data_IF_914554575216
#
_entry.id   IF_914554575216
#
_cell.length_a   1.000
_cell.length_b   1.000
_cell.length_c   1.000
_cell.angle_alpha   90.00
_cell.angle_beta   90.00
_cell.angle_gamma   90.00
#
_symmetry.space_group_name_H-M   'P 1'
#
loop_
_entity.id
_entity.type
_entity.pdbx_description
1 polymer ?
#
# COMPACT_ATOMS: atom_id res chain seq x y z
N UNK A 1 6.79 -9.34 13.51
CA UNK A 1 7.30 -8.40 12.66
C UNK A 1 6.75 -8.61 11.04
N UNK A 2 6.00 -7.93 10.31
CA UNK A 2 5.83 -8.61 9.18
C UNK A 2 6.69 -8.58 8.03
N UNK A 3 8.24 -8.41 8.10
CA UNK A 3 9.44 -8.61 7.36
C UNK A 3 8.98 -7.54 6.02
N UNK A 4 8.59 -6.27 6.28
CA UNK A 4 8.59 -5.22 5.56
C UNK A 4 10.16 -4.15 6.36
N UNK A 5 10.57 -3.71 5.39
CA UNK A 5 11.13 -2.65 5.61
C UNK A 5 10.78 -1.13 6.14
N UNK A 6 10.92 -0.72 7.34
CA UNK A 6 9.96 0.40 7.45
C UNK A 6 10.77 1.78 7.28
N UNK A 7 12.36 1.64 6.26
CA UNK A 7 13.20 2.76 5.95
C UNK A 7 12.21 3.44 5.23
N UNK A 8 11.64 5.42 5.92
CA UNK A 8 11.42 5.94 5.06
C UNK A 8 9.26 5.71 5.61
N UNK A 9 9.14 4.90 6.21
CA UNK A 9 7.98 4.47 7.13
C UNK A 9 7.31 5.12 8.20
N UNK A 10 7.37 6.84 8.50
CA UNK A 10 6.93 7.16 9.78
C UNK A 10 5.71 6.28 10.33
N UNK A 11 5.87 6.37 11.72
CA UNK A 11 4.70 5.30 12.32
C UNK A 11 3.24 6.72 12.13
N UNK A 12 3.01 7.59 11.99
CA UNK A 12 1.90 8.10 11.16
C UNK A 12 1.61 7.86 9.87
N UNK A 13 2.02 7.45 8.86
CA UNK A 13 2.00 6.87 7.75
C UNK A 13 1.18 6.10 7.53
N UNK A 14 -0.18 6.59 6.49
CA UNK A 14 -0.92 5.65 6.21
C UNK A 14 -0.93 4.35 5.26
N UNK A 15 -1.29 3.68 5.37
CA UNK A 15 -0.97 2.36 4.22
C UNK A 15 -1.43 2.91 2.92
N UNK A 16 -2.85 4.05 2.84
CA UNK A 16 -3.11 4.21 1.30
C UNK A 16 -2.21 5.52 1.12
N UNK A 17 -0.96 6.42 1.64
CA UNK A 17 0.22 7.29 1.74
C UNK A 17 1.70 6.46 1.07
N UNK A 18 1.56 5.30 1.52
CA UNK A 18 2.67 4.71 1.22
C UNK A 18 2.49 3.82 -0.09
N UNK A 19 0.66 3.43 -0.43
CA UNK A 19 0.88 3.11 -1.89
C UNK A 19 0.89 4.10 -2.92
N UNK A 20 0.44 5.53 -2.08
CA UNK A 20 0.54 6.65 -3.03
C UNK A 20 2.36 6.90 -3.65
N UNK A 21 2.85 6.83 -3.10
CA UNK A 21 4.34 7.78 -2.69
C UNK A 21 4.99 6.22 -3.39
N UNK A 22 4.84 4.87 -3.41
CA UNK A 22 4.94 3.66 -4.29
C UNK A 22 4.74 4.00 -5.69
N UNK A 23 3.07 4.12 -5.64
CA UNK A 23 3.27 4.22 -7.53
C UNK A 23 2.82 5.54 -7.87
N UNK A 24 3.29 6.47 -7.17
CA UNK A 24 2.97 8.30 -7.97
C UNK A 24 1.71 8.54 -7.71
N UNK A 25 1.41 9.40 -8.82
CA UNK A 25 -0.03 10.49 -8.85
C UNK A 25 -1.04 9.99 -9.25
N UNK A 26 -1.35 8.63 -9.79
CA UNK A 26 -2.59 8.19 -10.36
C UNK A 26 -2.69 7.12 -9.41
N UNK A 27 -3.67 7.12 -8.47
CA UNK A 27 -3.88 5.54 -8.58
C UNK A 27 -5.16 5.31 -8.71
N UNK A 28 -5.28 4.11 -9.01
CA UNK A 28 -6.58 3.19 -9.62
C UNK A 28 -6.64 1.87 -8.73
N UNK A 29 -8.37 1.66 -8.80
CA UNK A 29 -8.77 0.32 -8.01
C UNK A 29 -8.14 -0.59 -8.80
N UNK A 30 -7.44 -1.48 -8.01
CA UNK A 30 -7.10 -2.45 -9.11
C UNK A 30 -5.27 -2.85 -8.62
N UNK A 31 -4.99 -1.00 -8.61
CA UNK A 31 -3.41 -1.12 -8.43
C UNK A 31 -2.82 -1.88 -7.80
N UNK A 32 -1.67 -2.60 -7.30
CA UNK A 32 -0.87 -3.16 -6.36
C UNK A 32 0.82 -2.40 -6.31
N UNK A 33 0.97 -2.19 -5.21
CA UNK A 33 2.24 -1.71 -4.43
C UNK A 33 2.76 -2.65 -3.59
N UNK A 34 3.98 -3.26 -3.98
CA UNK A 34 5.09 -4.39 -3.31
C UNK A 34 5.79 -3.99 -2.31
N UNK A 35 5.81 -4.18 -0.90
CA UNK A 35 6.40 -3.99 0.14
C UNK A 35 7.12 -5.21 0.88
N UNK A 36 8.19 -5.74 -0.11
CA UNK A 36 8.64 -6.92 0.51
C UNK A 36 8.03 -8.15 0.05
N UNK A 37 7.82 -8.93 1.58
CA UNK A 37 6.67 -9.72 0.92
C UNK A 37 5.17 -9.76 1.52
N UNK A 38 5.27 -8.19 1.40
CA UNK A 38 4.23 -7.35 1.53
C UNK A 38 3.29 -7.07 0.28
N UNK A 39 1.97 -7.59 0.17
CA UNK A 39 1.22 -7.16 -1.00
C UNK A 39 0.18 -6.24 -0.73
N UNK A 40 0.14 -4.96 -1.24
CA UNK A 40 -0.87 -4.29 -0.91
C UNK A 40 -1.80 -4.15 -2.47
N UNK A 41 -2.97 -3.91 -2.24
CA UNK A 41 -3.92 -3.60 -3.30
C UNK A 41 -4.97 -2.93 -3.24
N UNK A 42 -5.07 -1.99 -4.14
CA UNK A 42 -6.43 -0.82 -3.76
C UNK A 42 -7.30 -1.67 -4.42
N UNK A 43 -8.45 -1.99 -3.32
CA UNK A 43 -9.63 -2.39 -3.66
C UNK A 43 -10.93 -1.73 -4.04
N UNK A 44 -10.88 -0.75 -3.39
CA UNK A 44 -11.86 0.16 -3.23
C UNK A 44 -11.03 1.93 -3.14
N UNK A 45 -11.80 2.52 -4.21
CA UNK A 45 -11.09 3.87 -3.91
C UNK A 45 -12.43 5.08 -4.10
N UNK A 46 -12.95 6.18 -3.04
CA UNK A 46 -13.78 7.01 -3.03
C UNK A 46 -12.92 8.59 -3.94
N UNK A 47 -13.32 8.54 -5.18
CA UNK A 47 -12.56 9.62 -5.44
C UNK A 47 -11.24 9.18 -5.93
N UNK A 48 -10.54 10.64 -5.30
CA UNK A 48 -9.05 10.48 -5.10
C UNK A 48 -8.57 9.98 -3.99
N UNK A 49 -9.43 9.33 -2.96
CA UNK A 49 -8.69 8.90 -1.92
C UNK A 49 -9.37 7.21 -1.31
N UNK A 50 -8.09 6.17 -1.05
CA UNK A 50 -8.39 5.22 -1.28
C UNK A 50 -8.73 4.58 0.51
N UNK A 51 -10.05 4.01 0.31
CA UNK A 51 -11.18 3.68 1.36
C UNK A 51 -10.69 1.98 2.21
N UNK A 52 -10.07 1.35 0.79
CA UNK A 52 -9.71 -0.40 1.07
C UNK A 52 -8.45 -0.38 0.00
N UNK A 53 -7.60 -1.43 1.04
CA UNK A 53 -6.37 -1.82 1.01
C UNK A 53 -6.62 -3.06 1.44
N UNK A 54 -6.68 -3.89 0.59
CA UNK A 54 -6.18 -5.32 0.18
C UNK A 54 -4.57 -5.94 0.42
N UNK A 55 -4.43 -6.23 1.82
CA UNK A 55 -3.41 -6.83 2.38
C UNK A 55 -2.83 -8.18 1.86
N UNK A 56 -1.69 -8.93 1.03
CA UNK A 56 -1.55 -9.99 1.24
C UNK A 56 -0.05 -10.35 1.97
N UNK A 57 0.18 -11.31 2.81
CA UNK A 57 1.25 -11.47 2.86
C UNK A 57 1.77 -12.35 1.76
N UNK A 58 3.20 -12.75 1.77
CA UNK A 58 3.73 -13.53 0.62
C UNK A 58 4.35 -14.34 2.26
N UNK A 59 4.22 -15.43 2.72
CA UNK A 59 5.45 -16.31 3.38
C UNK A 59 5.79 -17.12 2.23
N UNK A 60 7.02 -16.76 1.84
CA UNK A 60 7.93 -18.61 1.26
C UNK A 60 8.65 -18.77 2.53
#
# INVERSE_FOLDING_TARGET
>A
MYGVSLEGISEGDTAAELVKQQLGKSLVVGDRARFGNLRLTIREMKGNQIEVIGLKLQNK
#
